data_IF_778392199692
#
_entry.id   IF_778392199692
#
_cell.length_a   1.000
_cell.length_b   1.000
_cell.length_c   1.000
_cell.angle_alpha   90.00
_cell.angle_beta   90.00
_cell.angle_gamma   90.00
#
_symmetry.space_group_name_H-M   'P 1'
#
loop_
_entity.id
_entity.type
_entity.pdbx_description
1 polymer ?
#
# COMPACT_ATOMS: atom_id res chain seq x y z
N UNK A 1 2.81 -8.51 0.92
CA UNK A 1 4.32 -8.96 1.31
C UNK A 1 4.72 -8.10 1.66
N UNK A 2 4.75 -7.04 1.00
CA UNK A 2 5.43 -5.46 0.92
C UNK A 2 5.59 -5.07 2.41
N UNK A 3 4.26 -4.62 3.17
CA UNK A 3 4.26 -4.21 4.27
C UNK A 3 5.76 -4.37 5.47
N UNK A 4 6.28 -3.34 5.47
CA UNK A 4 7.61 -3.64 6.09
C UNK A 4 8.82 -5.00 5.65
N UNK A 5 8.49 -4.65 4.35
CA UNK A 5 9.75 -6.10 3.93
C UNK A 5 10.02 -5.39 2.59
N UNK A 6 11.89 -5.18 2.17
CA UNK A 6 11.85 -5.19 1.14
C UNK A 6 12.04 -5.37 -0.33
N UNK A 7 11.70 -5.17 -1.33
CA UNK A 7 10.98 -5.63 -2.22
C UNK A 7 11.94 -7.00 -2.87
N UNK A 8 13.02 -6.50 -2.93
CA UNK A 8 14.21 -7.85 -3.46
C UNK A 8 14.28 -9.54 -2.61
N UNK A 9 13.81 -9.18 -1.18
CA UNK A 9 13.61 -9.87 -0.47
C UNK A 9 11.86 -10.18 -0.46
N UNK A 10 11.02 -9.76 -1.09
CA UNK A 10 9.56 -10.15 -1.60
C UNK A 10 9.67 -11.19 -2.80
N UNK A 11 10.13 -10.67 -3.60
CA UNK A 11 9.71 -10.93 -5.05
C UNK A 11 10.54 -12.45 -5.22
N UNK A 12 11.26 -13.06 -4.37
CA UNK A 12 11.27 -15.03 -4.54
C UNK A 12 10.26 -15.39 -3.97
N UNK A 13 9.65 -15.01 -3.07
CA UNK A 13 8.68 -15.83 -2.18
C UNK A 13 7.41 -15.46 -2.64
N UNK A 14 7.35 -14.39 -3.16
CA UNK A 14 5.91 -13.73 -3.80
C UNK A 14 5.79 -15.09 -4.87
N UNK A 15 6.74 -15.36 -5.52
CA UNK A 15 6.58 -16.41 -6.80
C UNK A 15 6.66 -17.52 -6.33
N UNK A 16 7.21 -17.83 -5.41
CA UNK A 16 7.19 -19.26 -4.61
C UNK A 16 5.67 -19.31 -3.78
N UNK A 17 4.72 -18.15 -3.25
CA UNK A 17 3.84 -18.31 -2.72
C UNK A 17 2.63 -18.60 -3.77
N UNK A 18 2.51 -17.60 -5.01
CA UNK A 18 1.54 -17.74 -6.18
C UNK A 18 1.91 -19.21 -6.81
N UNK A 19 3.07 -19.98 -7.01
CA UNK A 19 3.23 -21.05 -7.42
C UNK A 19 2.26 -22.24 -6.62
N UNK A 20 2.47 -21.91 -4.97
CA UNK A 20 2.08 -22.96 -4.43
C UNK A 20 0.76 -22.87 -4.08
N UNK A 21 0.05 -21.94 -3.88
CA UNK A 21 -1.46 -20.89 -4.27
C UNK A 21 -1.56 -20.25 -4.54
N UNK A 22 -2.26 -20.50 -6.05
CA UNK A 22 -2.39 -20.27 -7.55
C UNK A 22 -3.75 -18.87 -7.38
N UNK A 23 -4.69 -19.82 -6.51
CA UNK A 23 -6.22 -19.24 -6.29
C UNK A 23 -6.49 -19.33 -4.60
N UNK A 24 -7.15 -18.12 -4.75
CA UNK A 24 -7.74 -18.17 -3.25
C UNK A 24 -8.64 -19.16 -2.63
N UNK A 25 -8.96 -19.74 -3.31
CA UNK A 25 -9.58 -21.56 -2.97
C UNK A 25 -8.64 -21.84 -2.32
N UNK A 26 -7.29 -22.41 -3.34
CA UNK A 26 -6.09 -23.13 -3.15
C UNK A 26 -5.46 -22.75 -1.40
N UNK A 27 -5.52 -21.35 -1.46
CA UNK A 27 -4.87 -20.75 -0.08
C UNK A 27 -5.99 -21.17 0.60
N UNK A 28 -7.20 -20.89 0.65
CA UNK A 28 -8.29 -20.97 1.78
C UNK A 28 -8.40 -22.46 2.51
N UNK A 29 -8.19 -23.27 1.65
CA UNK A 29 -8.20 -25.08 1.53
C UNK A 29 -6.83 -25.34 2.88
N UNK A 30 -5.82 -24.74 2.31
CA UNK A 30 -4.39 -24.82 3.11
C UNK A 30 -4.09 -24.84 4.10
N UNK A 31 -3.40 -25.97 5.24
CA UNK A 31 -3.28 -25.57 6.34
C UNK A 31 -2.78 -24.50 7.15
N UNK A 32 -3.04 -23.53 8.15
CA UNK A 32 -2.50 -22.15 8.10
C UNK A 32 -0.74 -22.35 8.99
N UNK A 33 -0.30 -23.92 8.97
CA UNK A 33 0.87 -23.95 9.69
C UNK A 33 1.64 -24.11 8.04
N UNK A 34 1.05 -24.48 6.99
CA UNK A 34 2.09 -24.32 5.50
C UNK A 34 1.98 -22.89 5.08
N UNK A 35 1.00 -22.63 5.43
CA UNK A 35 1.09 -20.95 4.79
C UNK A 35 1.95 -20.09 5.96
N UNK A 36 2.32 -20.34 7.18
CA UNK A 36 3.02 -19.70 8.10
C UNK A 36 4.80 -20.13 7.09
N UNK A 37 4.95 -21.97 7.12
CA UNK A 37 5.96 -21.84 6.56
C UNK A 37 6.69 -21.45 5.21
N UNK A 38 5.56 -21.32 4.28
CA UNK A 38 5.84 -20.60 3.15
C UNK A 38 6.27 -19.30 3.25
N UNK A 39 5.71 -18.93 4.19
CA UNK A 39 5.99 -17.20 4.58
C UNK A 39 7.26 -16.99 4.85
N UNK A 40 7.91 -17.73 5.45
CA UNK A 40 9.27 -17.56 5.78
C UNK A 40 10.37 -17.38 5.24
N UNK A 41 10.92 -16.04 5.25
CA UNK A 41 11.79 -15.71 6.57
C UNK A 41 10.77 -13.83 6.52
N UNK A 42 10.00 -13.92 5.59
CA UNK A 42 9.38 -12.60 5.61
C UNK A 42 9.36 -11.74 6.58
N UNK A 43 9.41 -12.31 8.01
CA UNK A 43 9.04 -12.07 8.86
C UNK A 43 7.57 -11.86 9.62
N UNK A 44 6.99 -10.88 10.82
CA UNK A 44 5.77 -10.69 11.07
C UNK A 44 4.74 -11.57 11.14
N UNK A 45 5.04 -13.01 11.73
CA UNK A 45 3.68 -14.11 11.30
C UNK A 45 2.44 -13.76 11.68
N UNK A 46 1.80 -12.76 11.95
CA UNK A 46 0.55 -11.96 11.59
C UNK A 46 -0.29 -11.96 10.26
N UNK A 47 0.91 -11.58 9.16
CA UNK A 47 0.88 -11.82 8.03
C UNK A 47 -0.27 -12.87 6.98
N UNK A 48 0.63 -14.04 7.31
CA UNK A 48 -0.01 -15.05 6.65
C UNK A 48 -1.32 -15.85 7.43
N UNK A 49 -0.61 -15.63 8.63
CA UNK A 49 -1.98 -15.61 8.94
C UNK A 49 -3.70 -15.43 8.29
N UNK A 50 -3.40 -13.54 8.57
CA UNK A 50 -4.45 -13.05 8.06
C UNK A 50 -5.32 -12.76 6.56
N UNK A 51 -3.72 -13.23 5.67
CA UNK A 51 -3.72 -13.18 4.61
C UNK A 51 -4.76 -14.82 4.51
N UNK A 52 -4.63 -15.51 4.93
CA UNK A 52 -5.28 -16.96 5.25
C UNK A 52 -6.60 -16.57 5.80
N UNK A 53 -6.94 -15.67 6.52
CA UNK A 53 -8.54 -15.93 7.06
C UNK A 53 -9.01 -14.79 6.00
N UNK A 54 -8.48 -13.84 4.95
CA UNK A 54 -8.99 -13.27 4.11
C UNK A 54 -9.65 -14.37 3.09
N UNK A 55 -8.87 -15.17 2.76
CA UNK A 55 -8.84 -16.02 1.52
C UNK A 55 -9.94 -17.09 2.05
N UNK A 56 -9.76 -17.38 3.18
CA UNK A 56 -10.94 -18.20 3.56
C UNK A 56 -12.78 -17.45 3.55
N UNK A 57 -12.47 -16.41 4.34
CA UNK A 57 -13.56 -15.41 3.80
C UNK A 57 -13.92 -15.10 2.61
N UNK A 58 -13.00 -14.65 1.77
CA UNK A 58 -13.26 -14.26 0.55
C UNK A 58 -14.21 -15.86 -0.35
N UNK A 59 -13.61 -17.26 -0.01
CA UNK A 59 -14.48 -18.41 -0.51
C UNK A 59 -15.52 -18.80 -0.23
N UNK A 60 -15.68 -18.15 1.06
CA UNK A 60 -17.17 -18.77 2.17
C UNK A 60 -17.93 -17.59 1.84
N UNK A 61 -17.90 -16.58 1.31
CA UNK A 61 -18.79 -15.12 1.44
C UNK A 61 -18.86 -14.80 -0.27
N UNK A 62 -17.78 -14.63 -1.06
CA UNK A 62 -17.73 -14.25 -2.37
C UNK A 62 -17.24 -14.89 -3.66
N UNK A 63 -17.54 -16.36 -2.96
CA UNK A 63 -16.90 -17.46 -4.47
C UNK A 63 -15.82 -17.15 -4.94
N UNK A 64 -14.61 -17.05 -4.02
CA UNK A 64 -13.23 -16.96 -4.40
C UNK A 64 -12.69 -15.65 -4.99
N UNK A 65 -13.50 -14.70 -4.84
CA UNK A 65 -13.17 -13.05 -5.77
C UNK A 65 -13.54 -12.20 -4.98
N UNK A 66 -12.50 -11.58 -4.67
CA UNK A 66 -12.27 -10.23 -3.65
C UNK A 66 -13.40 -9.70 -3.88
N UNK A 67 -14.66 -8.65 -3.32
CA UNK A 67 -15.43 -8.08 -3.65
C UNK A 67 -14.78 -6.82 -4.33
N UNK A 68 -15.17 -6.09 -5.15
CA UNK A 68 -14.53 -4.87 -5.86
C UNK A 68 -15.60 -3.59 -5.27
N UNK A 69 -16.15 -3.73 -4.65
CA UNK A 69 -16.47 -2.56 -3.46
C UNK A 69 -15.61 -2.36 -2.09
N UNK A 70 -15.58 -0.51 -1.79
CA UNK A 70 -14.82 -0.78 -0.70
C UNK A 70 -15.55 -0.89 0.80
N UNK A 71 -16.58 -1.04 0.96
CA UNK A 71 -17.46 -1.06 2.11
C UNK A 71 -17.20 -2.73 2.29
N UNK A 72 -17.30 -3.89 1.04
CA UNK A 72 -17.39 -5.12 1.28
C UNK A 72 -15.93 -6.07 1.60
N UNK A 73 -14.59 -4.79 0.70
CA UNK A 73 -13.34 -5.47 0.90
C UNK A 73 -12.87 -5.09 2.76
N UNK A 74 -13.67 -4.13 3.58
CA UNK A 74 -13.28 -3.32 4.47
C UNK A 74 -13.99 -4.39 5.51
N UNK A 75 -15.16 -5.50 5.17
CA UNK A 75 -15.58 -6.39 5.90
C UNK A 75 -14.58 -7.56 6.02
N UNK A 76 -13.81 -7.70 5.08
CA UNK A 76 -12.83 -8.62 5.12
C UNK A 76 -11.97 -8.46 6.41
N UNK A 77 -11.35 -9.43 7.34
CA UNK A 77 -10.50 -9.34 8.36
C UNK A 77 -9.14 -8.84 8.23
N UNK A 78 -8.77 -7.69 8.41
CA UNK A 78 -7.58 -7.07 8.68
C UNK A 78 -7.17 -6.07 7.41
N UNK A 79 -8.61 -6.30 6.59
CA UNK A 79 -8.66 -4.90 5.12
C UNK A 79 -8.81 -3.69 5.72
N UNK A 80 -8.03 -2.70 6.22
CA UNK A 80 -8.26 -1.83 6.30
C UNK A 80 -8.61 -0.53 5.18
N UNK A 81 -8.90 1.08 4.88
CA UNK A 81 -8.91 2.11 3.87
C UNK A 81 -7.34 1.62 2.79
N UNK A 82 -6.34 1.71 3.66
CA UNK A 82 -5.44 1.43 3.13
C UNK A 82 -5.29 0.18 1.73
N UNK A 83 -5.33 -1.03 2.62
CA UNK A 83 -5.03 -2.09 1.50
C UNK A 83 -6.61 -2.18 1.06
N UNK A 84 -7.92 -1.67 1.09
CA UNK A 84 -9.18 -1.85 0.70
C UNK A 84 -8.84 -1.16 -1.32
N UNK A 85 -8.60 0.27 -1.02
CA UNK A 85 -8.04 1.10 -1.66
C UNK A 85 -6.83 0.83 -2.40
N UNK A 86 -6.25 0.00 -2.29
CA UNK A 86 -4.92 -0.51 -3.13
C UNK A 86 -5.50 -1.53 -3.86
N UNK A 87 -6.58 -2.29 -2.88
CA UNK A 87 -6.92 -3.90 -4.26
C UNK A 87 -7.99 -3.23 -5.59
N UNK A 88 -8.70 -2.26 -4.93
CA UNK A 88 -9.38 -1.47 -5.95
C UNK A 88 -8.62 -0.92 -7.03
N UNK A 89 -7.76 -0.05 -6.78
CA UNK A 89 -6.99 0.75 -8.06
C UNK A 89 -6.24 -0.69 -8.47
N UNK A 90 -5.59 -1.43 -7.90
CA UNK A 90 -4.45 -2.41 -8.88
C UNK A 90 -5.04 -3.63 -9.00
N UNK A 91 -5.87 -3.91 -8.20
CA UNK A 91 -6.48 -5.04 -9.29
C UNK A 91 -8.04 -4.87 -9.93
N UNK A 92 -8.78 -3.62 -9.77
CA UNK A 92 -9.84 -3.67 -10.25
C UNK A 92 -9.86 -2.34 -11.35
N UNK A 93 -8.58 -1.58 -11.22
CA UNK A 93 -8.11 -0.03 -11.98
C UNK A 93 -9.31 0.33 -11.99
N UNK A 94 -9.91 0.78 -10.55
CA UNK A 94 -10.51 1.80 -9.95
C UNK A 94 -9.43 3.25 -9.44
N UNK A 95 -10.03 4.47 -9.59
CA UNK A 95 -9.27 5.64 -9.07
C UNK A 95 -9.83 5.79 -7.53
N UNK A 96 -9.12 4.71 -6.90
CA UNK A 96 -9.00 4.98 -5.33
C UNK A 96 -7.72 5.34 -4.83
N UNK A 97 -8.07 6.38 -3.62
CA UNK A 97 -6.87 6.80 -3.19
C UNK A 97 -6.28 5.12 -2.32
N UNK A 98 -4.61 5.63 -2.70
CA UNK A 98 -4.00 4.46 -2.07
C UNK A 98 -2.77 5.91 -1.08
N UNK A 99 -3.07 5.53 -0.04
CA UNK A 99 -2.17 5.80 1.41
C UNK A 99 -1.25 5.20 2.10
N UNK A 100 0.05 4.67 1.70
CA UNK A 100 0.88 4.25 2.34
C UNK A 100 2.15 5.16 3.08
N UNK A 101 3.16 4.98 3.58
CA UNK A 101 3.95 6.07 4.37
C UNK A 101 4.77 6.74 3.13
N UNK A 102 5.00 6.37 2.19
CA UNK A 102 5.70 7.17 0.99
C UNK A 102 4.43 7.70 0.46
N UNK A 103 3.75 7.36 0.11
CA UNK A 103 2.83 8.61 -0.38
C UNK A 103 2.37 9.92 0.47
N UNK A 104 1.86 8.89 2.14
CA UNK A 104 2.14 10.08 3.26
C UNK A 104 3.00 10.73 2.95
N UNK A 105 4.40 10.80 2.91
CA UNK A 105 5.62 11.85 3.29
C UNK A 105 5.52 12.36 1.68
N UNK A 106 5.15 11.96 0.62
CA UNK A 106 5.31 12.75 -0.76
C UNK A 106 4.30 13.67 -0.23
N UNK A 107 3.36 13.48 0.14
CA UNK A 107 1.65 14.42 -0.10
C UNK A 107 2.05 15.46 1.41
N UNK A 108 2.79 15.47 1.99
CA UNK A 108 2.95 16.13 3.27
C UNK A 108 3.89 16.88 3.19
N UNK A 109 4.82 16.13 2.04
CA UNK A 109 6.02 17.53 1.98
C UNK A 109 6.08 18.04 0.65
N UNK A 110 5.03 17.97 -0.21
CA UNK A 110 4.66 18.68 -1.30
C UNK A 110 3.61 19.99 -0.63
N UNK A 111 2.74 19.64 -0.42
CA UNK A 111 1.28 20.24 0.25
C UNK A 111 1.05 20.98 1.16
N UNK A 112 1.76 20.33 2.32
CA UNK A 112 1.54 20.80 3.86
C UNK A 112 2.69 21.46 4.27
N UNK A 113 3.97 21.53 3.86
CA UNK A 113 5.36 22.25 4.72
C UNK A 113 5.43 21.76 6.26
N UNK A 114 6.71 22.01 6.23
CA UNK A 114 7.51 21.29 7.59
C UNK A 114 6.51 22.11 8.82
N UNK A 115 5.80 23.47 9.03
CA UNK A 115 5.23 24.25 9.70
C UNK A 115 3.93 23.29 9.98
N UNK A 116 3.04 22.75 9.03
CA UNK A 116 1.57 22.46 8.90
C UNK A 116 1.48 20.75 9.13
N UNK A 117 2.69 20.04 8.71
CA UNK A 117 2.90 18.84 8.87
C UNK A 117 3.10 18.33 10.25
N UNK A 118 4.03 19.16 10.62
CA UNK A 118 4.43 18.96 12.13
C UNK A 118 3.10 19.40 13.35
N UNK A 119 2.15 19.98 12.99
CA UNK A 119 0.62 20.11 13.79
C UNK A 119 -0.62 19.09 13.05
N UNK A 120 -0.09 18.76 12.17
CA UNK A 120 -0.73 17.62 11.37
C UNK A 120 -1.24 16.29 12.93
N UNK A 121 -2.40 15.80 12.94
CA UNK A 121 -2.82 15.12 13.83
C UNK A 121 -3.57 13.72 13.00
N UNK A 122 -3.20 12.70 13.07
CA UNK A 122 -4.24 11.87 12.42
C UNK A 122 -3.88 11.80 10.47
N UNK A 123 -4.58 10.83 10.20
CA UNK A 123 -4.47 10.41 8.81
C UNK A 123 -5.60 10.92 8.31
N UNK A 124 -6.86 12.09 8.49
CA UNK A 124 -7.54 12.53 7.71
C UNK A 124 -6.96 13.77 6.52
N UNK A 125 -6.19 14.65 6.75
CA UNK A 125 -5.83 15.33 5.72
C UNK A 125 -5.03 14.60 4.79
N UNK A 126 -4.10 13.87 5.36
CA UNK A 126 -3.48 12.70 3.93
C UNK A 126 -4.58 12.16 3.11
N UNK A 127 -5.85 11.96 3.61
CA UNK A 127 -6.71 11.14 3.10
C UNK A 127 -7.38 12.18 1.96
N UNK A 128 -7.75 13.17 2.52
CA UNK A 128 -8.07 14.19 1.78
C UNK A 128 -7.34 14.48 0.84
N UNK A 129 -6.51 14.76 0.73
CA UNK A 129 -4.93 14.92 0.24
C UNK A 129 -4.61 13.90 -1.05
N UNK A 130 -4.82 12.58 -1.10
CA UNK A 130 -4.69 11.42 -1.52
C UNK A 130 -6.11 11.40 -2.28
N UNK A 131 -7.02 11.80 -1.55
CA UNK A 131 -8.58 11.47 -2.76
C UNK A 131 -8.94 12.86 -3.61
N UNK A 132 -8.19 13.63 -3.37
CA UNK A 132 -8.64 14.56 -4.14
C UNK A 132 -7.39 15.01 -5.36
N UNK A 133 -6.31 13.96 -5.40
CA UNK A 133 -5.50 14.13 -6.17
C UNK A 133 -5.27 12.95 -7.16
N UNK A 134 -6.36 11.61 -6.90
CA UNK A 134 -6.21 11.05 -8.03
C UNK A 134 -6.63 11.19 -9.18
N UNK A 135 -6.32 11.04 -10.51
CA UNK A 135 -6.87 11.16 -11.59
C UNK A 135 -7.68 10.47 -11.93
N UNK A 136 -9.27 10.86 -12.50
CA UNK A 136 -9.73 9.80 -13.44
C UNK A 136 -9.37 9.06 -14.83
N UNK A 137 -9.60 7.58 -14.30
CA UNK A 137 -9.15 6.63 -15.08
C UNK A 137 -7.69 6.59 -15.50
N UNK A 138 -7.24 6.83 -14.31
CA UNK A 138 -5.37 6.87 -14.60
C UNK A 138 -4.97 6.23 -12.56
N UNK A 139 -5.85 6.23 -12.05
CA UNK A 139 -5.58 5.88 -10.35
C UNK A 139 -4.83 4.38 -10.21
N UNK A 140 -4.53 4.13 -11.20
CA UNK A 140 -3.43 2.55 -11.14
C UNK A 140 -2.16 3.29 -11.52
N UNK A 141 -1.50 4.02 -12.58
CA UNK A 141 -0.28 4.52 -12.73
C UNK A 141 -0.25 5.66 -11.62
N UNK A 142 -0.75 6.25 -11.28
CA UNK A 142 -0.71 7.53 -10.32
C UNK A 142 -0.26 6.92 -8.90
N UNK A 143 -0.98 5.94 -8.11
CA UNK A 143 -1.04 5.62 -7.23
C UNK A 143 0.74 4.63 -7.25
N UNK A 144 0.82 4.14 -8.43
CA UNK A 144 2.09 3.19 -8.62
C UNK A 144 3.42 4.22 -8.56
N UNK A 145 2.77 5.07 -9.66
CA UNK A 145 4.93 6.23 -9.37
C UNK A 145 4.73 7.44 -8.37
N UNK A 146 3.55 7.52 -7.47
CA UNK A 146 3.45 8.12 -6.51
C UNK A 146 3.87 7.56 -5.15
N UNK A 147 3.92 6.19 -5.27
CA UNK A 147 4.83 5.05 -4.34
C UNK A 147 6.01 5.09 -4.99
N UNK A 148 6.43 4.72 -6.18
CA UNK A 148 8.15 4.65 -6.52
C UNK A 148 8.86 6.05 -6.22
N UNK A 149 8.04 6.87 -6.54
CA UNK A 149 8.42 8.46 -6.38
C UNK A 149 8.72 8.40 -4.59
N UNK A 150 8.15 8.35 -3.76
CA UNK A 150 8.49 8.30 -2.31
C UNK A 150 9.06 7.52 -2.11
N UNK A 151 9.41 5.89 -2.44
CA UNK A 151 10.37 5.07 -2.34
C UNK A 151 11.89 5.69 -2.94
N UNK A 152 11.97 6.01 -4.13
CA UNK A 152 13.39 6.27 -4.68
C UNK A 152 13.72 7.44 -4.87
N UNK A 153 12.94 8.77 -4.80
CA UNK A 153 13.21 9.93 -4.82
C UNK A 153 13.09 10.63 -4.05
N UNK A 154 11.51 10.31 -3.38
CA UNK A 154 11.44 11.77 -2.04
C UNK A 154 11.39 11.09 -0.80
N UNK A 155 12.81 9.86 -0.92
CA UNK A 155 13.15 9.58 -0.08
C UNK A 155 12.99 9.78 1.63
N UNK A 156 12.89 9.26 2.80
CA UNK A 156 12.61 9.82 4.48
C UNK A 156 13.90 10.59 4.21
N UNK A 157 15.38 9.77 4.38
CA UNK A 157 16.67 10.83 4.43
C UNK A 157 17.04 11.13 3.15
N UNK A 158 17.81 12.47 3.14
CA UNK A 158 18.28 12.79 1.59
C UNK A 158 17.82 12.32 0.42
N UNK A 159 16.10 13.67 0.40
CA UNK A 159 15.53 13.35 -1.16
C UNK A 159 16.51 14.16 -2.15
N UNK A 160 16.32 13.28 -3.26
CA UNK A 160 17.01 14.36 -4.10
C UNK A 160 15.99 15.20 -4.67
N UNK A 161 16.09 16.48 -3.95
CA UNK A 161 15.29 17.87 -3.66
C UNK A 161 15.77 18.66 -5.07
N UNK A 162 16.53 19.02 -5.40
CA UNK A 162 17.46 19.31 -6.46
C UNK A 162 16.71 19.56 -8.07
N UNK A 163 17.28 17.93 -8.36
CA UNK A 163 16.35 17.41 -9.69
C UNK A 163 14.76 17.57 -9.55
N UNK A 164 14.08 17.95 -8.86
CA UNK A 164 12.85 17.18 -8.46
C UNK A 164 11.66 17.96 -8.87
N UNK A 165 11.26 16.82 -9.99
CA UNK A 165 10.04 17.44 -11.22
C UNK A 165 8.71 18.30 -10.40
N UNK A 166 8.58 17.90 -8.90
CA UNK A 166 7.84 18.86 -7.59
C UNK A 166 8.54 19.84 -7.27
N UNK A 167 9.73 20.40 -7.80
CA UNK A 167 10.70 21.18 -6.99
C UNK A 167 10.20 22.77 -6.85
N UNK A 168 9.17 23.55 -7.81
CA UNK A 168 8.81 24.59 -8.12
C UNK A 168 7.29 24.73 -7.08
N UNK A 169 6.35 23.57 -6.73
CA UNK A 169 5.58 23.73 -5.87
C UNK A 169 5.54 22.91 -4.31
N UNK A 170 6.43 22.30 -4.51
CA UNK A 170 6.72 21.33 -3.15
C UNK A 170 6.84 22.36 -1.60
N UNK A 171 6.19 22.61 -1.13
CA UNK A 171 6.12 23.57 0.06
C UNK A 171 7.29 23.37 0.89
N UNK A 172 8.14 22.20 1.48
CA UNK A 172 9.39 21.19 2.03
C UNK A 172 10.37 21.65 0.70
N UNK A 173 10.23 22.37 -0.34
CA UNK A 173 11.60 22.39 -0.40
C UNK A 173 12.74 23.71 -0.71
N UNK A 174 13.80 23.79 -0.18
CA UNK A 174 14.77 22.11 -0.42
C UNK A 174 14.44 21.54 0.92
N UNK A 175 14.19 20.32 0.84
CA UNK A 175 13.84 19.15 2.52
C UNK A 175 15.37 18.77 2.94
N UNK A 176 15.35 20.11 4.09
CA UNK A 176 16.57 20.48 5.32
C UNK A 176 15.95 19.22 5.98
N UNK A 177 16.59 17.96 6.32
CA UNK A 177 16.23 17.21 7.15
C UNK A 177 16.52 18.18 9.01
N UNK A 178 15.82 17.44 9.75
CA UNK A 178 16.58 17.53 11.44
C UNK A 178 18.14 16.83 11.26
N UNK A 179 19.13 16.94 11.55
CA UNK A 179 20.42 16.01 12.05
C UNK A 179 19.65 15.41 12.93
#
# INVERSE_FOLDING_TARGET
MLQQTQVDRVVPKYHEFLRRFPTMRRLAAAPVAEVRRLWYPLGYNIRPVRLHAIARETVARYGGRLPDREEALRRLPGVGRYTAGAILSFAYGRDAAVLDTNVRRVLGRVFLGRRRLARVRGEKTFWDLAESLVPHGRGYDFNQALMDFGATWCTPRNPRCAPCPMRSFCACYPYVGSS
#
